data_IF_701055129671
#
_entry.id   IF_701055129671
#
_cell.length_a   1.000
_cell.length_b   1.000
_cell.length_c   1.000
_cell.angle_alpha   90.00
_cell.angle_beta   90.00
_cell.angle_gamma   90.00
#
_symmetry.space_group_name_H-M   'P 1'
#
loop_
_entity.id
_entity.type
_entity.pdbx_description
1 polymer ?
#
# COMPACT_ATOMS: atom_id res chain seq x y z
N UNK A 1 22.64 -30.37 24.51
CA UNK A 1 22.31 -29.32 24.66
C UNK A 1 21.16 -29.14 25.21
N UNK A 2 20.69 -28.26 26.00
CA UNK A 2 19.31 -27.49 26.31
C UNK A 2 18.98 -26.60 25.35
N UNK A 3 17.59 -27.26 24.85
CA UNK A 3 16.68 -26.28 23.79
C UNK A 3 16.44 -24.92 24.45
N UNK A 4 17.01 -24.04 24.14
CA UNK A 4 16.66 -22.41 24.53
C UNK A 4 15.26 -22.52 24.13
N UNK A 5 14.66 -22.22 25.40
CA UNK A 5 13.40 -21.88 25.29
C UNK A 5 13.32 -20.37 24.20
N UNK A 6 12.71 -20.02 23.32
CA UNK A 6 12.79 -19.24 22.88
C UNK A 6 11.63 -17.90 23.75
N UNK A 7 12.37 -16.66 23.67
CA UNK A 7 11.67 -15.62 24.61
C UNK A 7 9.94 -15.65 24.00
N UNK A 8 9.63 -15.53 25.21
CA UNK A 8 7.42 -15.07 24.87
C UNK A 8 7.64 -13.72 24.39
N UNK A 9 7.21 -13.60 23.35
CA UNK A 9 6.84 -12.55 22.65
C UNK A 9 5.64 -11.90 23.52
N UNK A 10 5.06 -11.37 24.20
CA UNK A 10 4.09 -10.60 25.48
C UNK A 10 3.01 -10.09 24.02
N UNK A 11 3.55 -9.55 23.19
CA UNK A 11 2.15 -8.70 22.36
C UNK A 11 1.71 -10.07 21.69
N UNK A 12 2.36 -11.08 20.66
CA UNK A 12 1.72 -11.66 20.52
C UNK A 12 0.82 -12.50 20.82
N UNK A 13 1.19 -12.90 22.10
CA UNK A 13 0.51 -13.55 23.07
C UNK A 13 -1.14 -13.43 23.60
N UNK A 14 -0.79 -12.15 23.47
CA UNK A 14 -2.48 -11.02 23.83
C UNK A 14 -3.16 -11.32 22.50
N UNK A 15 -2.40 -10.98 21.39
CA UNK A 15 -3.36 -11.05 20.26
C UNK A 15 -3.65 -12.63 20.36
N UNK A 16 -3.36 -13.58 19.77
CA UNK A 16 -3.55 -14.91 19.67
C UNK A 16 -4.87 -15.36 20.98
N UNK A 17 -5.09 -14.46 22.33
CA UNK A 17 -5.67 -14.73 23.41
C UNK A 17 -6.94 -13.70 22.77
N UNK A 18 -6.65 -12.82 21.97
CA UNK A 18 -7.63 -11.70 21.56
C UNK A 18 -8.39 -12.53 20.16
N UNK A 19 -7.97 -14.08 19.84
CA UNK A 19 -8.58 -14.40 18.83
C UNK A 19 -8.11 -14.37 17.20
N UNK A 20 -6.73 -13.47 17.54
CA UNK A 20 -6.70 -12.88 15.86
C UNK A 20 -5.47 -14.27 15.45
N UNK A 21 -6.05 -14.68 14.23
CA UNK A 21 -4.78 -15.52 13.72
C UNK A 21 -3.55 -14.72 12.99
N UNK A 22 -2.48 -14.73 13.81
CA UNK A 22 -1.41 -13.95 13.49
C UNK A 22 -0.70 -14.37 12.27
N UNK A 23 -0.68 -15.55 11.86
CA UNK A 23 -0.37 -15.84 10.98
C UNK A 23 -0.58 -15.89 9.87
N UNK A 24 -1.86 -15.69 9.97
CA UNK A 24 -2.43 -15.44 8.37
C UNK A 24 -2.62 -13.54 8.69
N UNK A 25 -2.27 -12.93 9.17
CA UNK A 25 -2.39 -11.10 9.43
C UNK A 25 -1.02 -11.05 8.72
N UNK A 26 0.09 -11.83 9.04
CA UNK A 26 1.58 -11.54 8.80
C UNK A 26 1.71 -12.03 6.87
N UNK A 27 1.12 -12.83 6.90
CA UNK A 27 0.62 -13.32 4.89
C UNK A 27 -0.06 -11.96 4.90
N UNK A 28 -1.16 -11.20 4.83
CA UNK A 28 -1.51 -10.04 4.24
C UNK A 28 -1.04 -8.96 3.72
N UNK A 29 -0.39 -8.89 5.19
CA UNK A 29 0.78 -7.75 5.37
C UNK A 29 1.71 -7.73 4.72
N UNK A 30 2.26 -8.82 4.33
CA UNK A 30 3.45 -9.19 3.41
C UNK A 30 2.59 -9.05 1.98
N UNK A 31 1.91 -9.69 1.93
CA UNK A 31 0.86 -9.61 0.59
C UNK A 31 1.02 -8.08 0.21
N UNK A 32 0.43 -6.94 1.15
CA UNK A 32 0.38 -5.26 1.18
C UNK A 32 1.63 -4.93 1.27
N UNK A 33 2.49 -5.36 1.77
CA UNK A 33 4.34 -4.59 1.20
C UNK A 33 4.30 -4.83 0.24
N UNK A 34 4.19 -5.85 -0.86
CA UNK A 34 4.54 -6.29 -2.34
C UNK A 34 3.61 -5.04 -2.81
N UNK A 35 2.51 -5.21 -2.99
CA UNK A 35 1.38 -4.07 -3.47
C UNK A 35 2.03 -2.56 -3.56
N UNK A 36 2.29 -1.99 -2.16
CA UNK A 36 2.79 -0.89 -1.92
C UNK A 36 4.58 -0.42 -2.62
N UNK A 37 5.57 -1.49 -2.47
CA UNK A 37 6.32 -1.08 -2.74
C UNK A 37 6.30 -1.38 -4.90
N UNK A 38 5.22 -2.32 -4.94
CA UNK A 38 5.32 -2.49 -6.51
C UNK A 38 4.00 -1.05 -7.20
N UNK A 39 3.17 -0.42 -6.57
CA UNK A 39 2.68 1.07 -6.45
C UNK A 39 3.96 1.81 -6.72
N UNK A 40 4.35 1.96 -5.83
CA UNK A 40 5.65 2.85 -5.53
C UNK A 40 6.29 2.94 -6.98
N UNK A 41 6.83 1.70 -7.53
CA UNK A 41 7.63 2.01 -8.75
C UNK A 41 6.98 2.29 -9.83
N UNK A 42 5.37 2.00 -9.57
CA UNK A 42 5.19 1.76 -10.84
C UNK A 42 4.15 3.05 -11.09
N UNK A 43 4.28 4.19 -10.10
CA UNK A 43 4.43 5.74 -9.81
C UNK A 43 4.82 6.01 -10.35
N UNK A 44 6.36 5.90 -10.33
CA UNK A 44 7.47 6.00 -11.05
C UNK A 44 7.20 6.55 -12.03
N UNK A 45 6.88 5.13 -12.90
CA UNK A 45 7.19 5.08 -14.15
C UNK A 45 6.18 5.63 -14.98
N UNK A 46 4.65 5.72 -14.41
CA UNK A 46 3.68 6.47 -14.53
C UNK A 46 4.18 8.36 -14.92
N UNK A 47 4.47 8.67 -13.38
CA UNK A 47 5.29 9.83 -13.47
C UNK A 47 6.42 10.46 -14.26
N UNK A 48 7.29 9.60 -14.77
CA UNK A 48 8.16 9.74 -15.75
C UNK A 48 7.47 9.96 -16.95
N UNK A 49 6.32 9.24 -17.62
CA UNK A 49 5.97 9.80 -18.30
C UNK A 49 4.85 10.30 -18.88
N UNK A 50 4.37 10.99 -18.02
CA UNK A 50 3.63 12.38 -17.86
C UNK A 50 4.66 13.61 -18.62
N UNK A 51 4.33 14.12 -19.55
CA UNK A 51 5.08 15.49 -20.44
C UNK A 51 3.83 16.77 -20.77
N UNK A 52 4.71 17.46 -21.14
CA UNK A 52 4.56 18.57 -21.54
C UNK A 52 3.11 19.38 -20.24
N UNK A 53 2.99 20.88 -20.82
CA UNK A 53 2.30 21.70 -19.61
C UNK A 53 1.71 21.02 -18.95
N UNK A 54 0.48 20.14 -19.22
CA UNK A 54 -0.85 19.35 -18.59
C UNK A 54 0.05 17.87 -17.78
N UNK A 55 0.87 17.53 -17.75
CA UNK A 55 1.92 16.84 -17.50
C UNK A 55 2.27 17.21 -16.22
N UNK A 56 2.53 18.79 -16.29
CA UNK A 56 3.76 18.69 -14.98
C UNK A 56 2.65 19.09 -13.58
N UNK A 57 1.41 19.52 -13.73
CA UNK A 57 0.41 19.38 -13.15
C UNK A 57 0.02 17.71 -12.20
N UNK A 58 -0.02 16.84 -13.28
CA UNK A 58 -0.45 15.88 -12.89
C UNK A 58 1.05 14.95 -12.43
N UNK A 59 1.79 15.60 -12.51
CA UNK A 59 3.10 14.60 -11.86
C UNK A 59 3.45 14.90 -10.30
N UNK A 60 3.27 15.93 -9.94
CA UNK A 60 2.93 16.38 -8.50
C UNK A 60 1.86 15.69 -7.42
N UNK A 61 0.83 15.37 -8.35
CA UNK A 61 -0.57 14.26 -7.57
C UNK A 61 0.12 13.37 -7.36
N UNK A 62 0.33 12.88 -8.66
CA UNK A 62 1.02 11.01 -8.79
C UNK A 62 2.73 10.93 -7.74
N UNK A 63 3.11 12.15 -7.60
CA UNK A 63 4.40 12.01 -6.34
C UNK A 63 4.33 12.21 -5.41
N UNK A 64 3.10 13.03 -4.54
CA UNK A 64 2.87 12.87 -3.25
C UNK A 64 2.36 11.34 -3.30
N UNK A 65 1.07 11.22 -3.78
CA UNK A 65 0.80 9.24 -3.82
C UNK A 65 1.92 8.31 -3.53
N UNK A 66 2.95 8.46 -5.02
CA UNK A 66 3.95 7.46 -4.80
C UNK A 66 4.89 7.80 -3.59
N UNK A 67 5.16 8.71 -2.88
CA UNK A 67 5.92 8.67 -1.45
C UNK A 67 5.17 8.45 -0.52
N UNK A 68 4.17 8.32 -0.20
CA UNK A 68 3.05 7.66 0.64
C UNK A 68 3.14 6.30 0.83
N UNK A 69 3.01 5.34 -0.48
CA UNK A 69 3.35 4.43 -0.46
C UNK A 69 4.03 3.76 -0.11
N UNK A 70 5.72 4.47 -0.31
CA UNK A 70 6.62 4.23 0.22
C UNK A 70 6.72 4.25 1.50
N UNK A 71 6.17 5.22 2.33
CA UNK A 71 5.85 5.15 3.49
C UNK A 71 4.84 3.59 4.17
N UNK A 72 3.81 3.56 3.34
CA UNK A 72 2.97 2.61 3.58
C UNK A 72 3.83 1.31 3.56
N UNK A 73 4.74 0.89 2.45
CA UNK A 73 5.56 -0.17 2.63
C UNK A 73 6.60 -0.04 3.83
N UNK A 74 6.87 0.59 4.28
CA UNK A 74 7.88 0.86 5.32
C UNK A 74 7.05 0.40 6.64
N UNK A 75 6.28 0.76 7.09
CA UNK A 75 5.27 0.23 8.16
C UNK A 75 4.47 -0.82 8.03
N UNK A 76 4.31 -1.06 6.58
CA UNK A 76 4.51 -2.78 6.98
C UNK A 76 5.34 -3.88 7.06
N UNK A 77 6.91 -3.23 6.72
CA UNK A 77 7.74 -4.23 7.22
C UNK A 77 7.76 -3.62 8.53
N UNK A 78 7.89 -2.96 8.99
CA UNK A 78 7.90 -2.67 10.35
C UNK A 78 7.25 -3.63 11.19
N UNK A 79 6.33 -3.30 11.23
CA UNK A 79 4.77 -4.45 11.78
C UNK A 79 4.74 -5.90 11.14
N UNK A 80 5.35 -6.69 10.05
CA UNK A 80 5.75 -7.88 9.83
C UNK A 80 7.08 -8.06 10.98
N UNK A 81 7.53 -7.27 11.00
CA UNK A 81 8.93 -7.97 11.99
C UNK A 81 8.55 -8.05 13.50
N UNK A 82 7.66 -6.94 13.95
CA UNK A 82 7.25 -6.69 15.41
C UNK A 82 6.06 -8.19 15.18
N UNK A 83 5.56 -8.50 14.59
CA UNK A 83 4.81 -10.01 14.20
C UNK A 83 5.53 -11.04 14.78
N UNK A 84 6.82 -11.07 14.14
CA UNK A 84 7.47 -12.28 14.38
C UNK A 84 7.48 -12.98 12.86
N UNK A 85 6.94 -11.90 12.00
CA UNK A 85 7.40 -12.16 10.62
C UNK A 85 9.00 -11.96 9.84
N UNK A 86 8.69 -12.18 8.63
CA UNK A 86 9.81 -11.63 7.41
C UNK A 86 9.27 -11.21 6.42
N UNK A 87 10.25 -10.33 5.51
CA UNK A 87 9.73 -10.62 4.20
C UNK A 87 10.47 -11.96 3.67
N UNK A 88 9.96 -12.11 1.64
CA UNK A 88 10.71 -13.27 0.96
C UNK A 88 12.34 -12.39 0.85
N UNK A 89 13.20 -13.74 0.94
CA UNK A 89 14.22 -13.31 0.57
C UNK A 89 14.86 -13.25 -0.86
N UNK A 90 13.97 -13.17 -1.53
CA UNK A 90 13.81 -13.51 -3.17
C UNK A 90 13.21 -12.19 -3.58
N UNK A 91 13.66 -11.08 -4.22
CA UNK A 91 13.13 -10.50 -4.27
C UNK A 91 11.86 -10.60 -5.49
N UNK A 92 12.04 -11.05 -6.76
CA UNK A 92 11.33 -11.53 -7.42
C UNK A 92 10.06 -12.27 -7.04
N UNK A 93 9.96 -13.08 -5.51
CA UNK A 93 9.37 -13.63 -5.52
C UNK A 93 7.98 -12.90 -4.62
N UNK A 94 8.70 -12.02 -3.82
CA UNK A 94 8.02 -10.54 -3.11
C UNK A 94 7.26 -10.14 -4.38
N UNK A 95 7.73 -9.52 -5.18
CA UNK A 95 7.08 -8.55 -6.55
C UNK A 95 5.42 -9.32 -7.02
N UNK A 96 6.07 -10.71 -7.16
CA UNK A 96 4.72 -11.89 -7.51
C UNK A 96 3.66 -11.85 -6.84
N UNK A 97 4.19 -11.61 -5.16
CA UNK A 97 3.36 -11.79 -4.25
C UNK A 97 1.87 -10.44 -4.14
N UNK A 98 2.76 -9.29 -5.03
CA UNK A 98 0.74 -8.06 -5.39
C UNK A 98 0.36 -8.40 -5.96
N UNK A 99 0.27 -9.27 -6.92
CA UNK A 99 -0.47 -9.95 -8.06
C UNK A 99 -0.90 -9.13 -9.12
N UNK A 100 -0.14 -8.27 -8.92
CA UNK A 100 -0.09 -6.85 -9.98
C UNK A 100 0.57 -7.18 -10.90
N UNK A 101 -0.11 -7.95 -11.87
CA UNK A 101 0.59 -8.56 -13.47
C UNK A 101 0.74 -7.59 -14.25
N UNK A 102 -0.59 -6.81 -14.33
CA UNK A 102 -1.11 -5.82 -15.01
C UNK A 102 -0.30 -3.91 -14.76
N UNK A 103 0.70 -4.22 -14.52
CA UNK A 103 1.58 -2.69 -14.54
C UNK A 103 2.41 -2.56 -15.25
N UNK A 104 1.78 -2.14 -16.25
CA UNK A 104 1.96 -1.76 -17.30
C UNK A 104 1.90 -0.63 -18.37
N UNK A 105 3.03 0.38 -18.24
CA UNK A 105 2.38 1.58 -18.89
C UNK A 105 1.28 1.52 -20.68
N UNK A 106 0.59 2.42 -20.60
CA UNK A 106 -0.64 2.24 -21.43
C UNK A 106 0.41 2.01 -22.88
N UNK A 107 -0.54 1.72 -23.86
CA UNK A 107 0.37 1.70 -24.82
C UNK A 107 0.39 2.66 -25.91
N UNK A 108 0.02 3.90 -25.03
CA UNK A 108 0.75 5.38 -25.49
C UNK A 108 1.50 5.66 -24.05
N UNK A 109 2.88 5.51 -23.59
CA UNK A 109 3.27 5.73 -22.51
C UNK A 109 2.87 7.53 -21.97
N UNK A 110 2.32 8.47 -22.66
CA UNK A 110 2.32 9.51 -22.51
C UNK A 110 0.85 10.61 -22.52
N UNK A 111 0.05 8.96 -22.53
CA UNK A 111 -1.34 9.55 -22.95
C UNK A 111 -1.80 9.94 -21.02
N UNK A 112 -1.76 11.04 -20.97
CA UNK A 112 -2.54 11.54 -19.53
C UNK A 112 -3.64 11.14 -18.74
N UNK A 113 -4.84 10.86 -19.82
CA UNK A 113 -6.00 10.54 -19.23
C UNK A 113 -5.70 8.91 -18.67
N UNK A 114 -5.09 8.11 -19.64
CA UNK A 114 -4.85 6.31 -18.99
C UNK A 114 -3.73 6.06 -18.48
N UNK A 115 -2.99 7.12 -17.98
CA UNK A 115 -1.91 7.69 -16.84
C UNK A 115 -2.87 7.65 -15.68
N UNK A 116 -3.51 8.98 -15.70
CA UNK A 116 -4.77 8.47 -14.37
C UNK A 116 -5.53 7.60 -14.37
N UNK A 117 -6.20 7.31 -15.56
CA UNK A 117 -6.93 5.89 -15.51
C UNK A 117 -6.00 4.44 -14.58
N UNK A 118 -4.84 4.52 -14.56
CA UNK A 118 -4.06 3.12 -14.03
C UNK A 118 -4.00 3.85 -12.36
N UNK A 119 -3.36 4.91 -12.10
CA UNK A 119 -3.18 5.61 -11.02
C UNK A 119 -4.71 5.47 -10.22
N UNK A 120 -5.63 5.48 -10.89
CA UNK A 120 -7.28 5.20 -10.34
C UNK A 120 -7.20 4.16 -9.48
N UNK A 121 -6.95 3.18 -10.50
CA UNK A 121 -7.03 1.75 -10.35
C UNK A 121 -6.07 0.82 -9.52
N UNK A 122 -5.22 1.42 -9.54
CA UNK A 122 -4.23 0.77 -8.50
C UNK A 122 -4.91 1.49 -6.79
N UNK A 123 -5.21 2.65 -6.90
CA UNK A 123 -5.88 3.20 -5.18
C UNK A 123 -7.03 2.37 -4.64
N UNK A 124 -7.95 2.42 -6.02
CA UNK A 124 -8.89 1.62 -6.07
C UNK A 124 -8.85 -0.28 -5.46
N UNK A 125 -7.46 -0.75 -6.00
CA UNK A 125 -7.25 -2.23 -5.36
C UNK A 125 -6.52 -2.31 -4.52
N UNK A 126 -5.64 -0.74 -3.58
CA UNK A 126 -5.01 -1.06 -2.00
C UNK A 126 -6.16 -0.33 -1.52
N UNK A 127 -7.35 0.31 -1.35
CA UNK A 127 -7.90 0.46 -0.62
C UNK A 127 -9.04 -0.82 -0.20
N UNK A 128 -8.91 -1.61 -1.06
CA UNK A 128 -9.80 -2.95 -0.88
C UNK A 128 -8.97 -3.83 -0.06
N UNK A 129 -7.59 -3.87 -0.20
CA UNK A 129 -6.85 -4.75 0.82
C UNK A 129 -6.34 -4.20 2.15
N UNK A 130 -6.19 -2.98 1.92
CA UNK A 130 -6.50 -2.06 3.75
C UNK A 130 -7.47 -2.43 4.25
N UNK A 131 -8.90 -2.38 3.94
CA UNK A 131 -9.66 -2.13 4.48
C UNK A 131 -10.47 -3.95 5.14
N UNK A 132 -9.38 -5.27 4.22
CA UNK A 132 -9.65 -6.31 4.54
C UNK A 132 -8.83 -6.17 6.08
N UNK A 133 -7.37 -5.44 6.01
CA UNK A 133 -6.62 -5.81 7.09
C UNK A 133 -7.20 -5.06 8.50
N UNK A 134 -8.09 -4.37 8.08
CA UNK A 134 -9.01 -3.48 9.26
C UNK A 134 -10.11 -4.03 9.76
N UNK A 135 -10.46 -4.86 8.91
CA UNK A 135 -11.81 -5.87 9.51
C UNK A 135 -11.10 -7.48 9.82
N UNK A 136 -9.44 -7.72 9.33
CA UNK A 136 -9.28 -8.97 10.39
C UNK A 136 -8.45 -8.22 12.10
N UNK A 137 -8.27 -6.75 11.84
CA UNK A 137 -7.67 -7.03 13.01
C UNK A 137 -8.37 -5.72 13.96
N UNK A 138 -9.68 -5.53 13.48
CA UNK A 138 -10.43 -4.53 14.39
C UNK A 138 -10.57 -5.16 16.13
N UNK A 139 -11.13 -4.88 17.11
CA UNK A 139 -11.10 -4.92 18.16
C UNK A 139 -9.67 -6.33 18.83
N UNK A 140 -9.41 -6.76 17.55
CA UNK A 140 -8.16 -7.58 17.87
C UNK A 140 -6.66 -7.15 17.94
N UNK A 141 -6.36 -6.31 17.21
CA UNK A 141 -5.16 -6.15 17.20
C UNK A 141 -5.06 -4.28 16.88
N UNK A 142 -4.71 -3.51 18.11
CA UNK A 142 -5.26 -2.28 17.91
C UNK A 142 -3.60 -1.57 16.93
N UNK A 143 -2.99 -1.76 16.99
CA UNK A 143 -1.48 -1.30 16.73
C UNK A 143 -1.73 -1.70 15.28
N UNK A 144 -2.03 -2.51 14.88
CA UNK A 144 -2.30 -3.21 13.34
C UNK A 144 -3.29 -2.40 12.81
N UNK A 145 -4.31 -2.26 13.57
CA UNK A 145 -5.97 -1.69 12.97
C UNK A 145 -5.31 0.14 12.89
N UNK A 146 -5.16 0.55 13.93
CA UNK A 146 -4.39 2.12 13.56
C UNK A 146 -3.54 2.22 12.46
N UNK A 147 -2.69 1.47 12.34
CA UNK A 147 -1.80 1.95 11.00
C UNK A 147 -2.47 1.50 9.47
N UNK A 148 -3.63 -0.04 9.38
CA UNK A 148 -4.22 -0.35 8.75
C UNK A 148 -5.24 0.91 8.39
N UNK A 149 -6.16 1.62 9.14
CA UNK A 149 -6.93 2.44 8.95
C UNK A 149 -6.89 3.69 8.61
N UNK A 150 -5.20 4.61 8.88
CA UNK A 150 -4.42 5.57 8.83
C UNK A 150 -4.21 5.79 7.37
N UNK A 151 -3.73 4.13 6.56
CA UNK A 151 -3.18 4.41 5.32
C UNK A 151 -4.49 3.94 4.68
N UNK A 152 -5.70 3.07 4.81
CA UNK A 152 -6.92 3.31 4.20
C UNK A 152 -7.33 4.51 4.19
N UNK A 153 -7.22 5.73 4.98
CA UNK A 153 -7.91 7.23 4.81
C UNK A 153 -7.32 7.76 3.40
N UNK A 154 -5.41 7.37 3.56
CA UNK A 154 -5.07 7.85 2.53
C UNK A 154 -5.12 7.55 1.32
N UNK A 155 -5.28 6.44 1.41
CA UNK A 155 -5.81 5.41 -0.17
C UNK A 155 -6.76 6.11 -0.88
N UNK A 156 -8.26 6.16 0.60
CA UNK A 156 -9.39 6.81 0.11
C UNK A 156 -9.29 8.47 -0.48
N UNK A 157 -7.79 9.07 -0.22
CA UNK A 157 -7.49 10.68 -0.29
C UNK A 157 -6.91 10.59 -1.86
N UNK A 158 -6.01 9.42 -2.27
CA UNK A 158 -5.25 9.40 -3.07
C UNK A 158 -6.58 9.09 -4.49
N UNK A 159 -7.27 8.11 -4.55
CA UNK A 159 -8.73 8.26 -5.01
C UNK A 159 -9.55 9.50 -5.47
N UNK A 160 -9.86 10.48 -4.37
CA UNK A 160 -10.30 11.41 -4.65
C UNK A 160 -9.79 11.90 -5.52
N UNK A 161 -8.10 12.74 -5.29
CA UNK A 161 -7.28 12.72 -6.12
C UNK A 161 -7.31 12.96 -7.47
N UNK A 162 -7.48 11.65 -8.51
CA UNK A 162 -7.14 11.35 -9.50
C UNK A 162 -8.83 10.90 -10.15
N UNK A 163 -9.65 11.14 -9.45
CA UNK A 163 -11.45 11.38 -9.60
C UNK A 163 -11.54 12.86 -10.09
N UNK A 164 -10.61 13.69 -9.09
CA UNK A 164 -11.05 15.07 -9.30
C UNK A 164 -10.42 15.13 -10.75
N UNK A 165 -9.15 15.09 -10.81
CA UNK A 165 -8.53 15.06 -12.00
C UNK A 165 -8.75 14.52 -13.70
N UNK A 166 -9.73 13.30 -13.22
CA UNK A 166 -10.60 12.84 -14.79
C UNK A 166 -11.77 13.41 -14.85
N UNK A 167 -12.37 13.31 -13.57
CA UNK A 167 -14.03 13.62 -13.87
C UNK A 167 -14.48 15.26 -13.62
N UNK A 168 -13.59 16.14 -12.96
CA UNK A 168 -13.71 17.45 -12.22
C UNK A 168 -14.88 17.01 -11.07
N UNK A 169 -14.84 15.89 -10.46
CA UNK A 169 -15.23 16.07 -8.99
C UNK A 169 -14.62 16.40 -7.57
N UNK A 170 -14.73 17.59 -7.47
CA UNK A 170 -14.10 17.97 -6.45
C UNK A 170 -13.96 17.03 -5.02
N UNK A 171 -12.20 17.46 -4.54
CA UNK A 171 -11.73 16.35 -3.74
C UNK A 171 -11.53 17.14 -2.29
N UNK A 172 -11.33 18.49 -2.64
CA UNK A 172 -10.72 19.10 -1.12
C UNK A 172 -9.60 19.18 -1.11
N UNK A 173 -8.52 18.45 -1.91
CA UNK A 173 -7.13 18.34 -2.02
C UNK A 173 -6.39 19.57 -1.81
N UNK A 174 -5.48 19.56 -1.02
CA UNK A 174 -4.74 21.09 -1.21
C UNK A 174 -3.30 20.06 -1.29
N UNK A 175 -2.85 20.76 -2.22
CA UNK A 175 -1.40 19.68 -1.90
C UNK A 175 -0.68 20.39 -0.79
N UNK A 176 0.22 19.24 -0.60
CA UNK A 176 1.43 19.18 0.79
C UNK A 176 2.28 19.59 0.24
N UNK A 177 2.76 20.89 1.26
CA UNK A 177 3.80 21.75 0.37
C UNK A 177 5.18 20.86 1.20
#
# INVERSE_FOLDING_TARGET
MAKSKKPVVVGIEILKKNGLDVDSLIKELVINASVEFTAYYYFTLLRANCTGMDGEGIKGVIEDARLEDLSHFESCIERIYQLGGSLPKDATQFIKMSGCEFLQLPPNPTDLTAILEKCLKAEQGAIVNWDKICNMTLGKDPATYDIAKDILAEEIEHESWFLELLYARPSGHMRRR
#
